data_IF_694594747638
#
_entry.id   IF_694594747638
#
_cell.length_a   1.000
_cell.length_b   1.000
_cell.length_c   1.000
_cell.angle_alpha   90.00
_cell.angle_beta   90.00
_cell.angle_gamma   90.00
#
_symmetry.space_group_name_H-M   'P 1'
#
loop_
_entity.id
_entity.type
_entity.pdbx_description
1 polymer ?
#
# COMPACT_ATOMS: atom_id res chain seq x y z
N UNK A 1 -34.04 20.75 10.83
CA UNK A 1 -32.28 21.33 10.60
C UNK A 1 -31.99 20.08 10.55
N UNK A 2 -31.73 19.72 9.12
CA UNK A 2 -31.20 18.05 8.67
C UNK A 2 -29.84 17.50 8.80
N UNK A 3 -29.23 17.25 9.82
CA UNK A 3 -28.07 16.09 9.78
C UNK A 3 -27.36 15.87 8.77
N UNK A 4 -26.90 16.28 8.14
CA UNK A 4 -25.68 15.57 6.60
C UNK A 4 -24.54 15.55 7.23
N UNK A 5 -24.49 14.56 8.40
CA UNK A 5 -22.99 13.84 8.62
C UNK A 5 -23.14 12.41 7.70
N UNK A 6 -22.59 12.98 6.12
CA UNK A 6 -22.50 11.61 4.86
C UNK A 6 -21.07 10.74 5.52
N UNK A 7 -22.05 9.62 5.28
CA UNK A 7 -20.90 8.76 5.97
C UNK A 7 -19.77 8.44 5.18
N UNK A 8 -18.39 8.52 5.79
CA UNK A 8 -17.50 8.58 5.19
C UNK A 8 -17.13 7.17 4.60
N UNK A 9 -17.09 6.70 3.27
CA UNK A 9 -17.14 5.53 2.77
C UNK A 9 -15.53 5.32 2.64
N UNK A 10 -14.63 4.24 3.01
CA UNK A 10 -13.14 4.11 3.14
C UNK A 10 -12.90 2.75 2.15
N UNK A 11 -11.95 3.33 1.43
CA UNK A 11 -11.68 2.86 0.14
C UNK A 11 -10.06 2.73 0.25
N UNK A 12 -9.86 1.22 -0.22
CA UNK A 12 -7.70 0.59 -0.04
C UNK A 12 -7.80 -0.47 0.92
N UNK A 13 -6.39 -0.68 0.90
CA UNK A 13 -6.41 -2.08 2.21
C UNK A 13 -6.22 -0.98 3.50
N UNK A 14 -7.51 -1.59 3.68
CA UNK A 14 -7.69 -1.19 5.56
C UNK A 14 -5.96 -1.53 6.50
N UNK A 15 -5.59 -0.87 6.93
CA UNK A 15 -4.29 -1.10 7.69
C UNK A 15 -4.70 -1.18 9.42
N UNK A 16 -5.67 -2.17 9.16
CA UNK A 16 -6.38 -2.73 10.20
C UNK A 16 -6.75 -4.60 10.01
N UNK A 17 -6.32 -4.81 11.23
CA UNK A 17 -6.21 -6.82 10.73
C UNK A 17 -8.06 -6.89 10.95
N UNK A 18 -8.89 -6.09 11.86
CA UNK A 18 -10.07 -6.24 12.11
C UNK A 18 -11.03 -7.14 10.27
N UNK A 19 -10.59 -6.04 9.61
CA UNK A 19 -11.10 -6.08 8.35
C UNK A 19 -10.98 -7.72 7.42
N UNK A 20 -9.86 -7.99 8.12
CA UNK A 20 -9.27 -9.90 6.93
C UNK A 20 -10.04 -10.50 7.72
N UNK A 21 -10.98 -10.45 9.21
CA UNK A 21 -11.74 -11.84 9.79
C UNK A 21 -12.60 -11.92 8.88
N UNK A 22 -12.98 -11.54 7.92
CA UNK A 22 -14.66 -11.98 7.07
C UNK A 22 -14.36 -12.69 6.12
N UNK A 23 -13.44 -13.20 5.17
CA UNK A 23 -12.83 -13.88 4.15
C UNK A 23 -11.57 -14.87 4.65
N UNK A 24 -11.71 -16.36 4.46
CA UNK A 24 -10.73 -17.27 4.51
C UNK A 24 -9.65 -16.73 3.37
N UNK A 25 -9.15 -15.69 3.60
CA UNK A 25 -7.61 -15.23 2.71
C UNK A 25 -6.95 -15.63 3.95
N UNK A 26 -5.44 -15.60 3.07
CA UNK A 26 -3.86 -16.15 3.72
C UNK A 26 -3.31 -15.15 4.26
N UNK A 27 -2.66 -15.45 5.36
CA UNK A 27 -1.19 -14.99 5.75
C UNK A 27 -0.31 -15.14 4.68
N UNK A 28 0.67 -14.11 4.64
CA UNK A 28 1.59 -14.46 3.63
C UNK A 28 2.62 -13.61 3.42
N UNK A 29 3.77 -13.90 2.29
CA UNK A 29 5.02 -12.84 2.25
C UNK A 29 4.70 -12.84 0.88
N UNK A 30 5.07 -11.23 0.38
CA UNK A 30 4.53 -10.74 -0.75
C UNK A 30 6.30 -10.50 -1.35
N UNK A 31 6.73 -10.80 -2.55
CA UNK A 31 7.69 -10.09 -2.52
C UNK A 31 8.20 -8.89 -3.27
N UNK A 32 9.33 -8.40 -2.32
CA UNK A 32 9.30 -6.92 -2.92
C UNK A 32 10.58 -6.98 -4.06
N UNK A 33 11.58 -7.16 -3.43
CA UNK A 33 12.74 -7.38 -4.43
C UNK A 33 13.48 -8.85 -4.53
N UNK A 34 13.88 -8.96 -5.41
CA UNK A 34 15.10 -10.15 -5.72
C UNK A 34 15.84 -10.30 -6.51
N UNK A 35 17.24 -10.27 -6.82
CA UNK A 35 18.14 -11.09 -7.98
C UNK A 35 17.65 -11.77 -8.78
N UNK A 36 17.02 -12.41 -8.26
CA UNK A 36 16.77 -14.15 -8.35
C UNK A 36 15.26 -14.34 -8.61
N UNK A 37 14.57 -13.30 -8.81
CA UNK A 37 12.94 -12.75 -8.92
C UNK A 37 12.59 -13.62 -9.59
N UNK A 38 13.21 -13.84 -11.11
CA UNK A 38 11.95 -14.71 -12.15
C UNK A 38 12.36 -16.60 -11.73
N UNK A 39 12.88 -16.84 -10.38
CA UNK A 39 12.96 -18.21 -10.05
C UNK A 39 12.00 -18.29 -8.90
N UNK A 40 11.22 -17.23 -8.33
CA UNK A 40 10.63 -16.75 -7.18
C UNK A 40 9.20 -16.74 -7.57
N UNK A 41 8.50 -16.87 -6.73
CA UNK A 41 6.90 -16.28 -7.09
C UNK A 41 6.37 -15.12 -6.24
N UNK A 42 5.60 -14.33 -6.92
CA UNK A 42 4.89 -12.87 -6.51
C UNK A 42 4.51 -13.33 -5.11
N UNK A 43 4.20 -13.61 -4.43
CA UNK A 43 3.44 -14.39 -3.19
C UNK A 43 3.25 -15.48 -2.97
N UNK A 44 3.63 -15.83 -1.52
CA UNK A 44 3.52 -17.22 -1.04
C UNK A 44 2.61 -17.06 0.30
N UNK A 45 1.30 -17.55 -0.12
CA UNK A 45 0.12 -17.57 0.73
C UNK A 45 0.66 -18.93 2.19
N UNK A 46 0.81 -18.62 2.88
CA UNK A 46 1.17 -19.54 4.23
C UNK A 46 -0.27 -20.54 4.77
N UNK A 47 -0.29 -21.46 4.20
CA UNK A 47 -1.25 -22.49 4.28
C UNK A 47 -0.87 -23.47 5.17
N UNK A 48 0.09 -23.46 5.79
CA UNK A 48 0.52 -24.21 7.32
C UNK A 48 1.10 -23.31 8.07
N UNK A 49 0.94 -23.97 9.48
CA UNK A 49 1.21 -23.28 11.09
C UNK A 49 3.09 -23.30 11.19
N UNK A 50 3.62 -24.08 10.02
CA UNK A 50 4.97 -23.88 10.19
C UNK A 50 5.65 -23.65 9.39
N UNK A 51 6.25 -23.07 8.50
CA UNK A 51 6.71 -22.73 7.38
C UNK A 51 8.08 -22.33 7.06
N UNK A 52 9.34 -23.32 6.52
CA UNK A 52 10.63 -23.04 6.28
C UNK A 52 10.79 -22.38 5.14
N UNK A 53 11.76 -21.35 5.34
CA UNK A 53 12.38 -20.11 4.51
C UNK A 53 13.55 -20.83 4.38
N UNK A 54 14.24 -21.10 3.03
CA UNK A 54 15.99 -21.23 2.74
C UNK A 54 15.71 -21.36 1.59
N UNK A 55 17.44 -22.21 1.23
CA UNK A 55 17.59 -22.52 0.02
C UNK A 55 17.67 -23.50 -0.09
N UNK A 56 17.06 -24.72 0.58
CA UNK A 56 16.82 -25.89 0.18
C UNK A 56 15.64 -25.91 -0.60
N UNK A 57 15.75 -27.05 -1.44
CA UNK A 57 14.22 -27.50 -2.44
C UNK A 57 13.29 -27.42 -1.16
N UNK A 58 13.43 -28.42 -0.08
CA UNK A 58 12.41 -29.07 0.68
C UNK A 58 11.76 -27.86 1.19
N UNK A 59 12.29 -26.69 1.12
CA UNK A 59 11.31 -25.25 2.09
C UNK A 59 9.90 -25.46 1.44
N UNK A 60 9.39 -24.65 2.75
CA UNK A 60 8.09 -24.38 1.48
C UNK A 60 8.54 -22.80 0.47
N UNK A 61 9.53 -22.18 1.25
CA UNK A 61 9.98 -20.42 0.53
C UNK A 61 10.96 -20.92 0.08
N UNK A 62 11.86 -21.25 -1.15
CA UNK A 62 12.87 -21.65 -1.48
C UNK A 62 13.72 -20.43 -2.17
N UNK A 63 14.79 -19.61 -1.45
CA UNK A 63 15.13 -18.44 -1.72
C UNK A 63 16.55 -18.93 -2.28
N UNK A 64 16.83 -19.49 -3.68
CA UNK A 64 17.78 -20.02 -4.09
C UNK A 64 19.08 -19.16 -4.49
N UNK A 65 19.67 -18.29 -3.09
CA UNK A 65 20.69 -17.12 -3.36
C UNK A 65 21.82 -18.41 -2.26
N UNK A 66 23.36 -18.25 -2.89
CA UNK A 66 24.42 -18.27 -2.01
C UNK A 66 24.21 -18.16 -0.69
N UNK A 67 23.93 -16.60 -0.48
CA UNK A 67 24.48 -16.44 0.81
C UNK A 67 23.07 -16.38 1.68
N UNK A 68 21.69 -17.42 1.27
CA UNK A 68 20.73 -18.08 2.05
C UNK A 68 21.06 -19.34 2.68
N UNK A 69 20.93 -19.82 3.87
CA UNK A 69 21.19 -20.96 4.48
C UNK A 69 20.09 -22.29 4.08
N UNK A 70 20.28 -23.29 4.02
CA UNK A 70 19.49 -24.39 4.05
C UNK A 70 18.37 -24.45 4.47
N UNK A 71 18.21 -23.88 5.90
CA UNK A 71 17.03 -24.00 6.42
C UNK A 71 17.91 -22.48 7.31
N UNK A 72 17.26 -21.31 6.76
CA UNK A 72 17.32 -20.15 7.15
C UNK A 72 16.96 -19.44 8.20
N UNK A 73 14.90 -19.34 8.09
CA UNK A 73 14.33 -18.64 8.82
C UNK A 73 13.16 -19.92 8.54
N UNK A 74 12.39 -19.64 10.05
CA UNK A 74 10.98 -20.45 10.21
C UNK A 74 9.90 -19.82 10.24
N UNK A 75 8.87 -19.15 10.02
CA UNK A 75 7.54 -18.95 10.22
C UNK A 75 6.71 -20.03 11.04
N UNK A 76 6.09 -19.37 12.34
CA UNK A 76 5.41 -20.26 12.96
C UNK A 76 4.27 -19.51 13.24
N UNK A 77 2.64 -19.91 13.17
CA UNK A 77 1.59 -19.58 13.92
C UNK A 77 1.60 -20.35 15.35
N UNK A 78 1.15 -19.30 15.88
CA UNK A 78 1.14 -19.78 17.71
C UNK A 78 -0.44 -20.08 17.77
N UNK A 79 -1.44 -19.38 16.91
CA UNK A 79 -2.64 -19.61 16.96
C UNK A 79 -3.39 -18.06 17.11
N UNK A 80 -2.80 -17.13 17.23
CA UNK A 80 -2.90 -15.87 17.60
C UNK A 80 -2.26 -15.08 16.71
N UNK A 81 -0.89 -15.14 16.66
CA UNK A 81 -0.30 -14.21 15.21
C UNK A 81 1.25 -15.12 15.10
N UNK A 82 1.84 -14.64 13.92
CA UNK A 82 2.89 -15.51 13.04
C UNK A 82 4.76 -15.28 14.20
N UNK A 83 4.95 -15.93 14.74
CA UNK A 83 6.41 -15.72 15.20
C UNK A 83 7.15 -15.60 13.16
N UNK A 84 8.35 -14.90 13.26
CA UNK A 84 9.69 -15.46 12.68
C UNK A 84 11.00 -15.50 13.22
N UNK A 85 11.39 -16.55 13.06
CA UNK A 85 12.48 -17.09 13.74
C UNK A 85 13.75 -17.31 12.59
N UNK A 86 15.04 -16.77 13.16
CA UNK A 86 16.03 -16.96 12.68
C UNK A 86 16.39 -18.46 13.09
N UNK A 87 17.06 -19.22 11.96
CA UNK A 87 17.45 -20.41 12.58
C UNK A 87 19.22 -20.58 12.49
N UNK A 88 20.02 -19.71 13.15
CA UNK A 88 21.39 -19.26 12.79
C UNK A 88 21.94 -19.32 12.17
N UNK A 89 21.88 -18.36 10.62
CA UNK A 89 22.75 -18.46 9.67
C UNK A 89 23.73 -17.40 9.95
N UNK A 90 25.20 -17.80 8.87
CA UNK A 90 26.20 -16.54 8.83
C UNK A 90 25.88 -15.09 8.59
N UNK A 91 24.32 -14.64 7.95
CA UNK A 91 23.97 -13.30 7.02
C UNK A 91 22.85 -13.01 7.90
N UNK A 92 22.33 -14.08 8.86
CA UNK A 92 20.82 -13.83 9.81
C UNK A 92 19.93 -12.92 8.73
N UNK A 93 18.61 -13.12 9.41
CA UNK A 93 17.36 -12.39 8.88
C UNK A 93 17.13 -11.04 9.52
N UNK A 94 16.78 -10.38 8.69
CA UNK A 94 16.42 -8.76 9.24
C UNK A 94 14.89 -8.73 8.92
N UNK A 95 14.19 -7.81 10.05
CA UNK A 95 12.66 -7.54 9.74
C UNK A 95 13.29 -5.63 10.05
N UNK A 96 12.32 -5.14 9.23
CA UNK A 96 12.43 -3.58 9.20
C UNK A 96 13.79 -3.12 9.00
N UNK A 97 15.13 -3.51 8.60
CA UNK A 97 16.01 -3.15 8.72
C UNK A 97 17.20 -3.88 10.07
N UNK A 98 16.40 -4.43 11.09
CA UNK A 98 17.24 -4.68 12.37
C UNK A 98 17.38 -6.35 12.01
N UNK A 99 18.43 -6.80 12.32
CA UNK A 99 18.56 -8.29 12.62
C UNK A 99 17.51 -8.67 13.70
N UNK A 100 17.07 -9.93 13.75
CA UNK A 100 16.59 -10.64 15.04
C UNK A 100 16.79 -11.92 14.78
N UNK A 101 16.61 -12.61 16.21
CA UNK A 101 16.67 -14.14 16.41
C UNK A 101 15.28 -14.31 16.50
N UNK A 102 14.62 -13.98 17.37
CA UNK A 102 12.83 -14.17 16.76
C UNK A 102 11.86 -13.17 17.21
N UNK A 103 11.17 -12.86 16.46
CA UNK A 103 10.01 -11.54 16.56
C UNK A 103 8.59 -12.07 16.39
N UNK A 104 7.19 -11.13 16.64
CA UNK A 104 6.19 -11.08 16.17
C UNK A 104 6.24 -10.64 14.93
N UNK A 105 5.44 -11.15 14.17
CA UNK A 105 5.00 -10.26 12.52
C UNK A 105 3.57 -9.33 12.65
N UNK A 106 3.77 -8.08 12.39
CA UNK A 106 2.66 -7.45 12.01
C UNK A 106 2.39 -7.15 10.60
N UNK A 107 1.21 -6.60 10.29
CA UNK A 107 1.29 -6.49 9.33
C UNK A 107 2.19 -5.39 8.46
N UNK A 108 2.67 -5.77 7.41
CA UNK A 108 3.96 -4.71 6.70
C UNK A 108 5.05 -5.07 7.29
N UNK A 109 5.37 -5.96 8.24
CA UNK A 109 7.08 -6.00 8.16
C UNK A 109 7.28 -6.37 6.98
N UNK A 110 8.43 -5.77 6.79
CA UNK A 110 9.78 -6.12 5.77
C UNK A 110 10.12 -7.22 6.27
N UNK A 111 10.41 -8.38 5.45
CA UNK A 111 11.89 -9.60 6.07
C UNK A 111 12.38 -9.26 4.96
N UNK A 112 13.63 -9.44 5.25
CA UNK A 112 14.87 -9.56 4.24
C UNK A 112 15.58 -10.73 4.72
N UNK A 113 15.85 -12.11 3.72
CA UNK A 113 16.78 -12.98 3.62
C UNK A 113 18.00 -12.84 2.72
N UNK A 114 18.69 -12.88 2.89
CA UNK A 114 19.79 -12.83 1.64
C UNK A 114 19.90 -11.10 1.02
N UNK A 115 19.68 -11.19 -0.21
CA UNK A 115 19.24 -10.35 -0.59
C UNK A 115 17.63 -10.08 -1.31
N UNK A 116 16.90 -11.22 -1.13
CA UNK A 116 15.92 -10.87 -0.97
C UNK A 116 14.58 -10.63 -0.27
N UNK A 117 13.76 -9.24 -0.37
CA UNK A 117 13.03 -8.78 0.03
C UNK A 117 11.74 -8.96 0.17
N UNK A 118 10.66 -9.29 1.43
CA UNK A 118 9.49 -9.59 1.26
C UNK A 118 8.27 -8.74 2.20
N UNK A 119 7.34 -8.85 1.81
CA UNK A 119 6.76 -8.16 2.91
C UNK A 119 5.66 -9.02 3.00
N UNK A 120 5.41 -9.08 4.43
CA UNK A 120 4.69 -9.99 5.16
C UNK A 120 3.01 -9.13 5.28
N UNK A 121 1.86 -9.92 5.14
CA UNK A 121 0.73 -9.25 4.83
C UNK A 121 -0.30 -10.44 5.90
N UNK A 122 -0.56 -10.09 6.73
CA UNK A 122 -1.85 -10.89 8.05
C UNK A 122 -3.09 -11.66 6.52
N UNK A 123 -3.26 -10.48 5.98
CA UNK A 123 -4.58 -11.81 4.75
C UNK A 123 -4.37 -11.42 3.44
N UNK A 124 -4.89 -12.15 2.62
CA UNK A 124 -5.54 -11.45 1.19
C UNK A 124 -3.58 -11.91 0.41
N UNK A 125 -2.93 -13.03 0.55
CA UNK A 125 -1.88 -13.00 -0.06
C UNK A 125 -1.73 -13.68 -1.66
N UNK A 126 -2.85 -14.61 -1.39
CA UNK A 126 -2.88 -14.83 -2.52
C UNK A 126 -3.54 -13.90 -3.94
N UNK A 127 -3.78 -12.73 -3.57
CA UNK A 127 -4.26 -11.86 -4.76
C UNK A 127 -3.12 -11.03 -4.86
N UNK A 128 -1.80 -11.27 -4.57
CA UNK A 128 -0.51 -10.47 -4.67
C UNK A 128 -0.01 -11.84 -5.99
N UNK A 129 -0.48 -13.45 -6.29
CA UNK A 129 0.61 -14.14 -6.73
C UNK A 129 0.29 -14.19 -8.33
N UNK A 130 -0.60 -13.42 -8.72
CA UNK A 130 -0.89 -12.54 -10.43
C UNK A 130 -0.06 -11.61 -10.54
N UNK A 131 0.63 -10.80 -9.61
CA UNK A 131 1.33 -9.23 -9.80
C UNK A 131 3.07 -9.78 -9.68
N UNK A 132 3.94 -10.26 -10.86
CA UNK A 132 5.25 -10.15 -10.89
C UNK A 132 5.34 -8.14 -10.37
N UNK A 133 6.85 -8.58 -9.68
CA UNK A 133 7.68 -7.21 -9.21
C UNK A 133 8.14 -6.38 -10.26
N UNK A 134 8.42 -7.11 -11.60
CA UNK A 134 8.70 -6.32 -12.99
C UNK A 134 7.25 -6.09 -13.77
N UNK A 135 6.18 -6.07 -12.98
CA UNK A 135 4.96 -5.41 -13.71
C UNK A 135 4.65 -6.72 -14.31
N UNK A 136 4.96 -7.39 -14.84
CA UNK A 136 4.72 -8.99 -15.46
C UNK A 136 3.03 -9.42 -14.43
N UNK A 137 2.43 -9.72 -15.71
CA UNK A 137 0.86 -10.18 -14.94
C UNK A 137 1.10 -11.78 -15.16
N UNK A 138 0.94 -12.76 -14.08
CA UNK A 138 0.97 -13.82 -14.08
C UNK A 138 -0.04 -14.66 -14.06
N UNK A 139 -0.24 -15.41 -15.56
CA UNK A 139 -1.63 -16.50 -15.42
C UNK A 139 -2.46 -15.63 -16.48
N UNK A 140 -3.74 -15.89 -16.49
CA UNK A 140 -5.42 -15.13 -17.13
C UNK A 140 -5.61 -14.22 -16.32
N UNK A 141 -4.99 -13.64 -15.44
CA UNK A 141 -5.58 -12.33 -13.99
C UNK A 141 -5.56 -11.25 -15.30
N UNK A 142 -6.49 -10.53 -15.97
CA UNK A 142 -6.14 -9.03 -16.18
C UNK A 142 -6.49 -7.92 -15.09
N UNK A 143 -5.67 -6.97 -15.36
CA UNK A 143 -5.67 -5.71 -14.11
C UNK A 143 -7.31 -5.20 -14.22
N UNK A 144 -7.48 -5.09 -12.86
CA UNK A 144 -8.91 -4.86 -12.44
C UNK A 144 -9.01 -3.90 -13.02
N UNK A 145 -8.55 -2.23 -13.72
CA UNK A 145 -8.15 -1.13 -13.78
C UNK A 145 -8.33 -1.40 -15.12
N UNK A 146 -9.58 -1.09 -16.33
CA UNK A 146 -9.63 -1.34 -17.24
C UNK A 146 -8.62 0.09 -18.48
N UNK A 147 -8.21 1.28 -17.53
CA UNK A 147 -7.80 2.59 -18.07
C UNK A 147 -6.36 2.22 -17.76
N UNK A 148 -5.53 2.71 -19.04
CA UNK A 148 -4.21 3.05 -19.09
C UNK A 148 -4.20 4.19 -17.72
N UNK A 149 -3.66 4.04 -16.65
CA UNK A 149 -2.90 5.12 -15.25
C UNK A 149 -1.62 5.45 -15.34
N UNK A 150 -1.09 6.07 -14.93
CA UNK A 150 0.64 6.03 -14.45
C UNK A 150 0.86 5.60 -13.17
N UNK A 151 -0.43 4.67 -12.32
CA UNK A 151 -0.10 3.95 -11.28
C UNK A 151 0.70 2.78 -11.47
N UNK A 152 1.72 2.62 -10.97
CA UNK A 152 2.95 1.53 -11.37
C UNK A 152 2.68 0.46 -9.56
N UNK A 153 2.19 -0.32 -9.79
CA UNK A 153 2.12 -1.65 -8.64
C UNK A 153 1.98 -3.05 -8.93
N UNK A 154 1.32 -3.36 -7.55
CA UNK A 154 0.83 -5.12 -7.73
C UNK A 154 -0.64 -4.96 -7.29
N UNK A 155 -1.13 -5.83 -6.96
CA UNK A 155 -2.76 -6.47 -6.66
C UNK A 155 -3.28 -4.83 -5.60
N UNK A 156 -2.32 -4.38 -4.74
CA UNK A 156 -2.84 -2.92 -3.86
C UNK A 156 -3.52 -2.15 -5.18
N UNK A 157 -2.00 -1.61 -5.64
CA UNK A 157 -2.28 -0.48 -6.62
C UNK A 157 -3.55 -0.77 -7.81
N UNK A 158 -3.90 -1.67 -8.27
CA UNK A 158 -4.68 -2.35 -9.26
C UNK A 158 -6.10 -2.37 -9.46
N UNK A 159 -5.87 -2.51 -7.38
CA UNK A 159 -7.65 -2.32 -6.66
C UNK A 159 -8.06 -1.03 -6.64
N UNK A 160 -6.63 -0.01 -6.04
CA UNK A 160 -7.13 1.50 -6.11
C UNK A 160 -7.78 1.86 -7.15
N UNK A 161 -6.52 1.63 -8.33
CA UNK A 161 -7.06 1.93 -9.88
C UNK A 161 -8.47 1.70 -10.29
N UNK A 162 -9.14 0.50 -10.38
CA UNK A 162 -10.25 0.43 -10.18
C UNK A 162 -11.06 0.92 -9.41
N UNK A 163 -11.31 1.22 -8.42
CA UNK A 163 -11.78 1.99 -7.24
C UNK A 163 -12.30 3.38 -7.87
N UNK A 164 -10.92 4.00 -8.17
CA UNK A 164 -10.40 5.56 -9.00
C UNK A 164 -11.11 5.69 -10.24
N UNK A 165 -11.31 4.50 -10.83
CA UNK A 165 -12.39 5.08 -12.65
C UNK A 165 -13.48 4.72 -11.79
N UNK A 166 -14.42 4.41 -10.72
CA UNK A 166 -15.74 4.53 -10.27
C UNK A 166 -15.60 5.95 -9.53
N UNK A 167 -15.02 6.40 -8.72
CA UNK A 167 -15.15 7.74 -8.02
C UNK A 167 -14.55 9.01 -8.60
N UNK A 168 -14.09 8.64 -9.63
CA UNK A 168 -13.26 9.98 -10.30
C UNK A 168 -14.65 10.88 -10.82
N UNK A 169 -15.28 10.02 -12.00
CA UNK A 169 -16.59 10.86 -12.18
C UNK A 169 -17.73 11.27 -11.33
N UNK A 170 -17.58 11.03 -9.76
CA UNK A 170 -18.25 11.35 -8.59
C UNK A 170 -18.03 12.94 -8.17
N UNK A 171 -18.99 13.93 -7.70
CA UNK A 171 -18.85 15.37 -7.23
C UNK A 171 -18.67 14.93 -5.54
N UNK A 172 -17.58 14.18 -5.48
CA UNK A 172 -17.05 14.11 -3.85
C UNK A 172 -15.48 14.39 -3.47
N UNK A 173 -16.12 14.82 -2.40
CA UNK A 173 -14.65 15.26 -1.61
C UNK A 173 -13.86 13.97 -1.44
N UNK A 174 -12.57 14.03 -1.77
CA UNK A 174 -11.56 12.06 -1.81
C UNK A 174 -10.35 12.89 -1.01
N UNK A 175 -10.13 11.93 0.04
CA UNK A 175 -9.09 12.56 0.42
C UNK A 175 -8.21 11.41 0.55
N UNK A 176 -6.87 11.36 0.21
CA UNK A 176 -5.75 10.19 0.10
C UNK A 176 -4.91 10.19 0.74
N UNK A 177 -4.77 9.38 1.53
CA UNK A 177 -3.93 8.54 2.62
C UNK A 177 -2.82 7.97 2.30
N UNK A 178 -1.65 8.05 3.03
CA UNK A 178 -0.44 7.01 2.31
C UNK A 178 0.84 7.84 2.97
N UNK A 179 2.01 7.24 3.83
CA UNK A 179 3.19 7.67 3.98
C UNK A 179 3.90 8.55 2.69
N UNK A 180 4.93 9.31 3.10
CA UNK A 180 5.66 10.07 1.86
C UNK A 180 6.28 8.91 0.97
N UNK A 181 6.24 9.41 -0.08
CA UNK A 181 6.73 8.72 -1.80
C UNK A 181 5.73 7.92 -2.06
N UNK A 182 4.76 7.13 -0.99
CA UNK A 182 3.54 6.45 -2.07
C UNK A 182 2.46 7.01 -2.70
N UNK A 183 3.52 7.48 -3.56
CA UNK A 183 2.66 8.08 -5.05
C UNK A 183 0.89 8.97 -4.81
N UNK A 184 0.96 9.36 -3.88
CA UNK A 184 -0.20 9.97 -3.52
C UNK A 184 -0.49 11.22 -4.72
N UNK A 185 0.25 12.04 -4.63
CA UNK A 185 0.41 12.95 -5.87
C UNK A 185 -0.49 12.62 -7.51
N UNK A 186 0.36 11.03 -7.78
CA UNK A 186 0.16 10.53 -9.02
C UNK A 186 -1.42 9.90 -9.05
N UNK A 187 -1.67 9.73 -7.94
CA UNK A 187 -3.37 8.96 -7.72
C UNK A 187 -3.89 10.42 -7.62
N UNK A 188 -3.78 11.70 -7.20
CA UNK A 188 -4.74 12.96 -7.15
C UNK A 188 -4.56 12.70 -9.46
N UNK A 189 -3.23 13.11 -9.76
CA UNK A 189 -3.21 13.50 -11.41
C UNK A 189 -4.29 12.20 -11.90
N UNK A 190 -4.17 11.31 -11.55
CA UNK A 190 -5.02 10.46 -12.29
C UNK A 190 -6.67 10.54 -12.08
N UNK A 191 -7.08 10.59 -10.66
CA UNK A 191 -8.25 11.34 -10.29
C UNK A 191 -8.79 11.97 -11.30
N UNK A 192 -7.76 12.93 -11.30
CA UNK A 192 -8.20 14.63 -11.99
C UNK A 192 -8.66 14.40 -13.84
N UNK A 193 -8.01 13.57 -14.03
CA UNK A 193 -7.56 12.82 -15.62
C UNK A 193 -9.02 11.97 -15.53
N UNK A 194 -9.14 11.17 -15.18
CA UNK A 194 -10.51 10.15 -14.84
C UNK A 194 -11.65 10.62 -14.85
N UNK A 195 -11.84 12.38 -13.72
CA UNK A 195 -13.56 12.75 -13.84
C UNK A 195 -13.37 13.90 -14.72
N UNK A 196 -12.11 14.39 -15.72
CA UNK A 196 -13.09 14.99 -16.89
C UNK A 196 -13.20 16.36 -16.47
N UNK A 197 -12.97 16.87 -15.39
CA UNK A 197 -13.01 18.01 -15.39
C UNK A 197 -11.79 19.18 -15.81
N UNK A 198 -12.64 20.32 -16.14
CA UNK A 198 -12.21 21.19 -17.17
C UNK A 198 -10.97 21.49 -16.45
N UNK A 199 -9.86 22.37 -17.28
CA UNK A 199 -8.88 23.14 -16.63
C UNK A 199 -7.76 22.56 -15.30
N UNK A 200 -6.64 22.79 -15.58
CA UNK A 200 -5.29 22.23 -14.78
C UNK A 200 -5.57 21.86 -13.28
N UNK A 201 -5.21 20.58 -12.60
CA UNK A 201 -5.31 20.25 -11.31
C UNK A 201 -4.49 21.42 -10.66
N UNK A 202 -4.65 21.84 -9.14
CA UNK A 202 -5.01 22.96 -8.71
C UNK A 202 -3.84 22.01 -7.59
N UNK A 203 -2.45 21.72 -7.18
CA UNK A 203 -1.82 21.38 -6.27
C UNK A 203 -2.03 22.22 -5.22
N UNK A 204 -2.68 22.40 -3.86
CA UNK A 204 -2.23 23.27 -3.10
C UNK A 204 -1.69 22.97 -1.71
N UNK A 205 -0.43 23.51 -1.32
CA UNK A 205 0.12 22.94 -0.45
C UNK A 205 -0.43 23.89 0.84
N UNK A 206 -0.96 22.77 2.18
CA UNK A 206 -1.23 23.63 3.46
C UNK A 206 -0.60 23.87 4.52
N UNK A 207 0.31 23.47 4.52
CA UNK A 207 1.53 23.95 5.19
C UNK A 207 1.97 25.16 4.84
N UNK A 208 2.18 25.93 3.56
CA UNK A 208 2.62 27.10 3.15
C UNK A 208 1.30 28.28 3.09
N UNK A 209 0.09 27.67 4.04
CA UNK A 209 -0.92 28.54 3.32
C UNK A 209 -0.59 29.52 5.66
N UNK A 210 -0.69 30.58 5.68
CA UNK A 210 -1.11 31.16 6.62
C UNK A 210 -2.10 30.51 7.68
N UNK A 211 -2.60 30.06 8.74
CA UNK A 211 -3.58 29.14 9.65
C UNK A 211 -5.09 30.37 8.94
N UNK A 212 -4.71 31.93 9.04
CA UNK A 212 -5.74 32.82 8.65
C UNK A 212 -6.55 32.62 7.23
N UNK A 213 -5.73 32.43 6.14
CA UNK A 213 -6.40 32.02 4.95
C UNK A 213 -6.52 30.49 4.28
N UNK A 214 -6.60 30.17 4.94
CA UNK A 214 -6.70 28.33 5.14
C UNK A 214 -8.31 28.32 4.64
N UNK A 215 -9.31 28.95 5.54
CA UNK A 215 -10.23 28.65 4.85
C UNK A 215 -11.26 29.22 3.46
N UNK A 216 -10.76 30.52 3.32
CA UNK A 216 -11.05 31.02 1.65
C UNK A 216 -9.69 30.07 0.77
N UNK A 217 -9.07 29.72 1.07
CA UNK A 217 -8.02 28.78 -0.17
C UNK A 217 -8.87 27.39 -0.46
N UNK A 218 -8.98 26.65 0.78
CA UNK A 218 -9.56 25.31 1.36
C UNK A 218 -11.28 25.06 0.50
N UNK A 219 -11.97 26.05 1.13
CA UNK A 219 -13.27 25.88 0.94
C UNK A 219 -13.84 26.67 -0.42
N UNK A 220 -13.13 27.52 -1.72
CA UNK A 220 -13.63 28.45 -2.17
C UNK A 220 -14.42 29.28 -1.30
N UNK A 221 -14.94 30.70 -2.18
CA UNK A 221 -15.51 31.77 -2.14
C UNK A 221 -16.62 31.88 -2.78
N UNK A 222 -17.85 32.67 -2.74
CA UNK A 222 -18.46 32.93 -3.54
C UNK A 222 -18.19 34.61 -3.99
N UNK A 223 -18.18 35.34 -4.65
CA UNK A 223 -18.66 36.84 -5.19
C UNK A 223 -19.21 37.31 -3.80
N UNK A 224 -18.04 37.90 -3.06
CA UNK A 224 -18.94 39.37 -1.71
C UNK A 224 -18.61 38.69 -0.90
N UNK A 225 -18.05 37.28 -1.01
CA UNK A 225 -17.58 36.92 0.77
C UNK A 225 -16.47 37.69 1.53
N UNK A 226 -15.37 38.52 0.89
CA UNK A 226 -14.45 39.23 1.49
C UNK A 226 -14.30 40.42 0.79
N UNK A 227 -13.72 41.49 1.01
CA UNK A 227 -13.45 42.53 0.43
C UNK A 227 -12.10 42.07 -0.66
N UNK A 228 -12.47 42.09 -1.88
CA UNK A 228 -11.17 41.58 -2.68
C UNK A 228 -11.95 40.32 -3.63
N UNK A 229 -12.93 39.68 -2.83
CA UNK A 229 -13.90 38.68 -3.96
C UNK A 229 -14.23 38.89 -4.94
N UNK A 230 -13.98 39.08 -5.97
CA UNK A 230 -14.33 40.21 -7.67
C UNK A 230 -15.20 38.42 -7.95
N UNK A 231 -14.53 37.55 -7.93
CA UNK A 231 -15.59 36.26 -8.83
C UNK A 231 -15.43 35.05 -7.77
N UNK A 232 -16.55 33.75 -8.32
CA UNK A 232 -16.84 32.93 -7.61
C UNK A 232 -15.45 31.81 -8.08
N UNK A 233 -14.57 31.30 -6.85
CA UNK A 233 -13.71 30.39 -6.59
C UNK A 233 -14.10 29.01 -6.35
N UNK A 234 -14.49 27.79 -6.88
CA UNK A 234 -14.40 26.83 -7.17
C UNK A 234 -13.33 26.01 -6.56
N UNK A 235 -12.81 25.30 -5.88
CA UNK A 235 -11.45 24.53 -5.47
C UNK A 235 -12.04 23.11 -5.86
N UNK A 236 -11.46 22.04 -6.66
CA UNK A 236 -11.02 20.57 -6.11
C UNK A 236 -10.03 20.53 -5.54
N UNK A 237 -9.48 20.85 -4.28
CA UNK A 237 -8.53 20.62 -3.59
C UNK A 237 -8.10 18.93 -3.21
N UNK A 238 -6.99 18.80 -3.29
CA UNK A 238 -6.43 17.16 -2.55
C UNK A 238 -5.58 17.54 -1.28
N UNK A 239 -6.00 17.26 -0.08
CA UNK A 239 -5.41 17.42 0.96
C UNK A 239 -4.66 16.37 1.05
N UNK A 240 -2.85 17.02 1.18
CA UNK A 240 -1.96 15.48 1.50
C UNK A 240 -1.46 15.96 3.01
N UNK A 241 -1.98 15.41 3.51
CA UNK A 241 -1.15 15.48 5.49
C UNK A 241 0.27 15.18 5.52
N UNK A 242 1.13 15.66 5.20
CA UNK A 242 2.70 15.64 5.40
C UNK A 242 3.09 15.32 6.93
N UNK A 243 3.07 13.91 7.66
CA UNK A 243 3.32 13.64 8.95
C UNK A 243 5.19 13.85 8.61
N UNK A 244 5.47 14.77 9.12
CA UNK A 244 7.23 15.00 9.41
C UNK A 244 7.30 14.28 10.92
N UNK A 245 7.28 13.03 11.41
CA UNK A 245 8.05 13.33 12.34
C UNK A 245 9.69 12.97 12.25
N UNK A 246 10.15 14.28 12.65
CA UNK A 246 11.33 14.34 13.30
C UNK A 246 11.17 13.99 14.66
N UNK A 247 12.00 12.87 15.32
CA UNK A 247 12.41 12.77 16.56
C UNK A 247 12.78 13.50 16.75
N UNK A 248 12.82 13.37 18.61
CA UNK A 248 14.12 13.99 19.48
C UNK A 248 13.93 12.21 20.34
#
# INVERSE_FOLDING_TARGET
MTSTTSAMQQYGIPASPESASRGGTSAGLVLLYSQSYKQLQPAYPLTTSEVFIGRDPLCAIVVPERAVSRHHAMLKYNGESWLLRDLGGANGTMVDGHFIDEIELEHLHEIRVGDTVMKFVLAGAENYMSYGIDGAMVGSVQRRSTRLTELVGGWAIDRIGAQLERIAPLELLIVIQGESGTGKEVVAREIHRLSGRAGPLRAVNCAAIPPNLIESELFGYKRGAFSGAERDKLVLQILSSFHIRTGA
#
